data_IF_554365216351
#
_entry.id   IF_554365216351
#
_cell.length_a   1.000
_cell.length_b   1.000
_cell.length_c   1.000
_cell.angle_alpha   90.00
_cell.angle_beta   90.00
_cell.angle_gamma   90.00
#
_symmetry.space_group_name_H-M   'P 1'
#
loop_
_entity.id
_entity.type
_entity.pdbx_description
1 polymer ?
#
# COMPACT_ATOMS: atom_id res chain seq x y z
N UNK A 1 -12.88 -10.59 -15.70
CA UNK A 1 -14.26 -9.60 -15.89
C UNK A 1 -15.24 -9.94 -16.84
N UNK A 2 -14.41 -9.79 -17.79
CA UNK A 2 -15.36 -9.00 -19.07
C UNK A 2 -15.95 -10.44 -20.09
N UNK A 3 -15.05 -11.65 -19.44
CA UNK A 3 -15.26 -12.92 -20.16
C UNK A 3 -16.44 -13.72 -19.21
N UNK A 4 -15.75 -13.33 -17.45
CA UNK A 4 -16.91 -13.99 -16.82
C UNK A 4 -18.25 -13.63 -16.84
N UNK A 5 -18.54 -12.31 -17.30
CA UNK A 5 -20.06 -12.39 -17.49
C UNK A 5 -20.92 -12.73 -17.92
N UNK A 6 -19.85 -13.59 -19.17
CA UNK A 6 -20.10 -14.62 -20.37
C UNK A 6 -20.62 -15.76 -19.93
N UNK A 7 -20.26 -16.31 -19.02
CA UNK A 7 -20.32 -17.64 -18.34
C UNK A 7 -21.65 -18.04 -18.03
N UNK A 8 -22.26 -19.44 -18.39
CA UNK A 8 -23.48 -19.85 -17.86
C UNK A 8 -23.71 -19.93 -16.88
N UNK A 9 -22.90 -19.64 -15.35
CA UNK A 9 -23.07 -19.41 -13.95
C UNK A 9 -23.27 -18.12 -13.46
N UNK A 10 -23.23 -17.43 -14.27
CA UNK A 10 -23.07 -15.87 -13.99
C UNK A 10 -24.43 -15.52 -14.38
N UNK A 11 -24.90 -16.15 -15.99
CA UNK A 11 -26.42 -15.81 -16.36
C UNK A 11 -27.68 -16.51 -14.91
N UNK A 12 -27.27 -17.68 -15.05
CA UNK A 12 -28.17 -18.77 -13.59
C UNK A 12 -28.08 -17.88 -12.15
N UNK A 13 -26.20 -17.31 -12.02
CA UNK A 13 -26.87 -16.90 -10.78
C UNK A 13 -27.84 -15.70 -10.70
N UNK A 14 -27.60 -14.63 -11.76
CA UNK A 14 -28.63 -13.46 -11.98
C UNK A 14 -29.84 -13.68 -12.66
N UNK A 15 -30.56 -14.53 -13.14
CA UNK A 15 -31.66 -15.64 -13.55
C UNK A 15 -32.97 -15.05 -12.91
N UNK A 16 -32.97 -15.20 -11.47
CA UNK A 16 -33.78 -14.44 -10.63
C UNK A 16 -33.94 -13.21 -9.83
N UNK A 17 -34.92 -12.39 -9.72
CA UNK A 17 -34.59 -11.27 -9.05
C UNK A 17 -35.15 -11.17 -7.62
N UNK A 18 -33.88 -10.78 -7.07
CA UNK A 18 -33.26 -10.89 -5.53
C UNK A 18 -34.21 -9.22 -5.08
N UNK A 19 -34.50 -9.02 -3.53
CA UNK A 19 -35.02 -8.02 -3.29
C UNK A 19 -33.54 -7.15 -3.31
N UNK A 20 -32.12 -7.90 -3.55
CA UNK A 20 -31.47 -6.21 -3.79
C UNK A 20 -29.86 -7.75 -4.08
N UNK A 21 -29.56 -7.33 -5.16
CA UNK A 21 -27.36 -7.70 -5.52
C UNK A 21 -26.40 -7.47 -3.74
N UNK A 22 -26.09 -8.27 -4.00
CA UNK A 22 -24.61 -7.94 -3.00
C UNK A 22 -23.75 -8.23 -3.74
N UNK A 23 -22.67 -7.49 -4.66
CA UNK A 23 -21.70 -7.88 -5.04
C UNK A 23 -20.84 -7.87 -4.44
N UNK A 24 -19.81 -8.34 -3.63
CA UNK A 24 -18.16 -8.21 -3.59
C UNK A 24 -17.36 -9.31 -3.81
N UNK A 25 -16.06 -9.08 -3.66
CA UNK A 25 -15.26 -10.26 -3.98
C UNK A 25 -14.56 -10.49 -3.61
N UNK A 26 -14.00 -11.57 -3.86
CA UNK A 26 -13.06 -12.33 -2.46
C UNK A 26 -11.88 -13.29 -3.76
N UNK A 27 -10.54 -13.43 -3.37
CA UNK A 27 -9.82 -13.51 -3.64
C UNK A 27 -9.17 -14.56 -3.41
N UNK A 28 -8.52 -15.49 -4.32
CA UNK A 28 -8.14 -17.08 -4.02
C UNK A 28 -6.73 -17.16 -4.77
N UNK A 29 -6.49 -15.96 -6.04
CA UNK A 29 -5.32 -16.58 -6.85
C UNK A 29 -5.06 -15.08 -7.46
N UNK A 30 -3.39 -15.32 -7.75
CA UNK A 30 -2.75 -13.67 -8.65
C UNK A 30 -3.61 -13.61 -9.95
N UNK A 31 -4.46 -14.29 -10.23
CA UNK A 31 -5.06 -13.73 -11.21
C UNK A 31 -7.06 -13.01 -10.95
N UNK A 32 -7.12 -13.75 -9.84
CA UNK A 32 -8.40 -12.84 -9.61
C UNK A 32 -8.10 -11.68 -8.63
N UNK A 33 -8.77 -10.38 -9.24
CA UNK A 33 -8.04 -9.16 -8.67
C UNK A 33 -8.84 -8.13 -8.14
N UNK A 34 -8.99 -8.27 -6.27
CA UNK A 34 -9.95 -7.16 -6.00
C UNK A 34 -9.95 -5.62 -6.64
N UNK A 35 -11.28 -5.81 -6.72
CA UNK A 35 -11.40 -4.31 -7.56
C UNK A 35 -11.63 -3.15 -6.63
N UNK A 36 -11.17 -1.72 -6.74
CA UNK A 36 -11.42 -0.87 -6.43
C UNK A 36 -12.73 0.21 -6.84
N UNK A 37 -13.34 0.51 -6.02
CA UNK A 37 -14.97 1.07 -6.28
C UNK A 37 -15.06 1.98 -7.74
N UNK A 38 -13.89 2.80 -7.86
CA UNK A 38 -13.37 3.63 -9.07
C UNK A 38 -12.44 2.99 -9.92
N UNK A 39 -12.69 3.15 -10.91
CA UNK A 39 -11.58 3.04 -12.56
C UNK A 39 -11.55 1.79 -12.54
N UNK A 40 -12.07 0.77 -12.30
CA UNK A 40 -11.75 -0.62 -12.67
C UNK A 40 -13.00 -1.35 -13.47
N UNK A 41 -13.46 -2.36 -13.08
CA UNK A 41 -14.30 -3.33 -13.89
C UNK A 41 -15.42 -3.60 -13.53
N UNK A 42 -16.15 -3.04 -12.03
CA UNK A 42 -17.36 -2.75 -11.71
C UNK A 42 -18.40 -2.38 -12.42
N UNK A 43 -18.38 -1.87 -13.16
CA UNK A 43 -19.38 -1.20 -14.26
C UNK A 43 -19.52 -2.18 -15.44
N UNK A 44 -18.61 -3.25 -15.86
CA UNK A 44 -19.14 -4.26 -16.47
C UNK A 44 -19.97 -4.97 -16.15
N UNK A 45 -19.67 -5.68 -14.59
CA UNK A 45 -20.22 -6.47 -13.58
C UNK A 45 -21.67 -6.14 -13.38
N UNK A 46 -21.45 -4.89 -13.03
CA UNK A 46 -22.94 -3.77 -13.01
C UNK A 46 -24.04 -3.70 -13.93
N UNK A 47 -23.49 -3.55 -15.31
CA UNK A 47 -24.46 -3.50 -16.38
C UNK A 47 -24.73 -4.35 -17.08
N UNK A 48 -24.19 -5.75 -17.17
CA UNK A 48 -24.24 -7.28 -16.96
C UNK A 48 -25.81 -7.45 -16.09
N UNK A 49 -25.93 -7.57 -14.77
CA UNK A 49 -26.70 -7.51 -13.80
C UNK A 49 -27.75 -7.01 -14.46
N UNK A 50 -27.69 -5.11 -14.63
CA UNK A 50 -28.68 -4.51 -15.07
C UNK A 50 -29.68 -4.84 -16.13
N UNK A 51 -28.52 -5.52 -16.84
CA UNK A 51 -29.65 -6.14 -18.49
C UNK A 51 -30.72 -6.68 -17.97
N UNK A 52 -30.66 -7.41 -16.89
CA UNK A 52 -31.16 -8.81 -17.12
C UNK A 52 -32.18 -8.06 -15.87
N UNK A 53 -32.26 -6.85 -14.68
CA UNK A 53 -32.58 -6.81 -13.57
C UNK A 53 -32.51 -5.01 -13.50
N UNK A 54 -33.16 -4.20 -14.34
CA UNK A 54 -33.17 -2.59 -14.54
C UNK A 54 -33.01 -1.93 -13.25
N UNK A 55 -34.01 -2.43 -12.37
CA UNK A 55 -34.57 -1.54 -11.46
C UNK A 55 -34.10 -2.31 -9.62
N UNK A 56 -33.15 -3.34 -10.06
CA UNK A 56 -32.74 -4.29 -8.63
C UNK A 56 -31.71 -3.46 -7.87
N UNK A 57 -31.79 -3.30 -6.42
CA UNK A 57 -30.69 -2.83 -5.79
C UNK A 57 -29.72 -3.25 -5.95
N UNK A 58 -28.34 -2.24 -6.25
CA UNK A 58 -27.33 -3.39 -6.62
C UNK A 58 -26.20 -2.72 -5.55
N UNK A 59 -25.46 -3.48 -4.43
CA UNK A 59 -24.71 -2.74 -3.46
C UNK A 59 -23.52 -3.75 -3.60
N UNK A 60 -22.51 -2.56 -3.60
CA UNK A 60 -21.25 -3.16 -4.07
C UNK A 60 -20.07 -2.94 -3.07
N UNK A 61 -19.21 -3.86 -2.54
CA UNK A 61 -18.57 -3.76 -1.74
C UNK A 61 -16.86 -4.27 -2.23
N UNK A 62 -15.94 -2.82 -2.36
CA UNK A 62 -14.74 -3.13 -3.14
C UNK A 62 -13.51 -3.10 -2.12
N UNK A 63 -12.53 -2.74 -2.75
CA UNK A 63 -10.98 -2.63 -2.14
C UNK A 63 -10.21 -2.89 -2.52
N UNK A 64 -8.98 -2.94 -2.44
CA UNK A 64 -7.47 -3.44 -3.10
C UNK A 64 -6.69 -1.77 -2.74
N UNK A 65 -7.38 -0.51 -3.39
CA UNK A 65 -6.78 0.55 -3.45
C UNK A 65 -5.93 1.59 -1.89
N UNK A 66 -6.58 0.66 -1.00
CA UNK A 66 -6.00 1.27 0.21
C UNK A 66 -6.95 2.47 0.48
N UNK A 67 -7.98 2.94 0.16
CA UNK A 67 -8.61 4.19 0.48
C UNK A 67 -10.04 4.20 1.20
N UNK A 68 -10.60 5.38 1.64
CA UNK A 68 -11.92 5.52 1.76
C UNK A 68 -12.32 6.03 0.67
N UNK A 69 -13.48 5.42 -0.07
CA UNK A 69 -13.74 5.77 -1.13
C UNK A 69 -15.44 5.18 -1.33
N UNK A 70 -16.29 5.98 -1.89
CA UNK A 70 -17.84 5.34 -2.40
C UNK A 70 -18.25 6.13 -3.77
N UNK A 71 -18.85 4.99 -4.69
CA UNK A 71 -19.49 5.95 -5.63
C UNK A 71 -21.03 5.43 -6.05
N UNK A 72 -22.22 6.38 -6.36
CA UNK A 72 -23.07 6.00 -6.69
C UNK A 72 -23.40 5.70 -8.73
N UNK A 73 -23.17 4.49 -8.81
CA UNK A 73 -23.49 4.56 -10.40
C UNK A 73 -24.57 4.93 -10.69
N UNK A 74 -25.60 4.86 -10.53
CA UNK A 74 -27.45 5.34 -10.27
C UNK A 74 -27.88 5.39 -8.94
N UNK A 75 -29.54 5.75 -9.29
CA UNK A 75 -30.15 6.22 -7.80
C UNK A 75 -30.65 4.55 -7.23
N UNK A 76 -30.13 3.83 -7.47
CA UNK A 76 -30.39 2.30 -7.33
C UNK A 76 -29.42 1.43 -6.87
N UNK A 77 -27.85 2.29 -6.33
CA UNK A 77 -26.89 1.28 -6.19
C UNK A 77 -25.76 2.51 -5.44
N UNK A 78 -25.07 1.55 -4.90
CA UNK A 78 -23.62 2.27 -4.36
C UNK A 78 -22.25 1.10 -3.92
N UNK A 79 -21.42 1.81 -3.60
CA UNK A 79 -20.35 1.54 -4.34
C UNK A 79 -19.58 1.59 -2.56
N UNK A 80 -18.47 0.93 -2.56
CA UNK A 80 -17.85 1.18 -1.02
C UNK A 80 -16.77 0.42 -0.69
N UNK A 81 -15.36 1.06 -0.90
CA UNK A 81 -14.00 1.01 -0.38
C UNK A 81 -13.67 1.25 1.27
N UNK A 82 -13.52 0.63 2.10
CA UNK A 82 -12.95 0.80 3.13
C UNK A 82 -11.90 0.60 4.00
N UNK A 83 -11.16 1.32 2.92
CA UNK A 83 -9.51 1.38 3.21
C UNK A 83 -8.39 0.23 3.99
N UNK A 84 -7.99 0.51 4.96
CA UNK A 84 -6.81 -0.61 5.09
C UNK A 84 -6.17 -0.62 6.29
N UNK A 85 -5.77 -1.97 6.34
CA UNK A 85 -4.71 -2.11 8.04
C UNK A 85 -5.39 -2.28 8.84
N UNK A 86 -6.70 -2.72 9.20
CA UNK A 86 -7.51 -1.90 10.33
C UNK A 86 -7.57 -1.04 10.78
N UNK A 87 -7.59 -0.11 10.23
CA UNK A 87 -7.86 1.51 10.47
C UNK A 87 -8.91 1.84 9.93
N UNK A 88 -9.95 1.41 9.68
CA UNK A 88 -11.46 1.75 9.21
C UNK A 88 -12.20 0.59 9.43
N UNK A 89 -13.45 0.66 9.40
CA UNK A 89 -14.49 -0.30 9.36
C UNK A 89 -15.79 0.58 8.56
N UNK A 90 -16.32 0.25 7.21
CA UNK A 90 -16.84 0.71 6.29
C UNK A 90 -18.43 0.47 6.82
N UNK A 91 -19.07 1.44 6.70
CA UNK A 91 -20.68 1.31 6.99
C UNK A 91 -21.60 1.64 5.92
N UNK A 92 -22.34 0.78 5.17
CA UNK A 92 -23.37 1.15 4.40
C UNK A 92 -25.01 0.94 5.29
N UNK A 93 -25.47 1.50 4.67
CA UNK A 93 -27.42 1.29 4.75
C UNK A 93 -28.15 1.78 3.39
N UNK A 94 -28.93 1.07 3.34
CA UNK A 94 -30.13 1.25 2.08
C UNK A 94 -31.55 1.45 2.78
N UNK A 95 -32.52 2.31 2.50
CA UNK A 95 -34.06 2.00 2.56
C UNK A 95 -34.44 0.78 1.20
N UNK A 96 -34.80 -0.28 1.27
CA UNK A 96 -35.23 -0.94 0.23
C UNK A 96 -36.35 -0.45 0.12
N UNK A 97 -36.83 -0.16 -1.09
CA UNK A 97 -38.46 0.28 -1.27
C UNK A 97 -39.80 -0.87 -1.35
N UNK A 98 -40.53 -0.76 -1.34
CA UNK A 98 -41.27 -1.88 -1.66
C UNK A 98 -41.32 -2.99 -2.97
N UNK A 99 -41.77 -3.52 -2.87
CA UNK A 99 -41.43 -4.43 -4.51
C UNK A 99 -42.18 -3.64 -5.94
N UNK A 100 -41.43 -3.67 -6.53
CA UNK A 100 -41.80 -3.27 -7.70
C UNK A 100 -41.81 -1.79 -7.88
N UNK A 101 -41.56 -0.78 -6.71
CA UNK A 101 -41.05 0.81 -6.96
C UNK A 101 -39.90 0.75 -7.70
N UNK A 102 -39.85 1.75 -8.61
CA UNK A 102 -38.72 2.53 -9.31
C UNK A 102 -38.24 3.91 -8.86
N UNK A 103 -38.62 3.96 -7.88
CA UNK A 103 -37.81 5.70 -7.32
C UNK A 103 -36.23 5.26 -6.85
N UNK A 104 -35.64 6.05 -6.61
CA UNK A 104 -34.49 6.10 -6.18
C UNK A 104 -34.31 5.48 -5.12
N UNK A 105 -33.10 5.11 -4.54
CA UNK A 105 -33.14 4.85 -3.18
C UNK A 105 -32.28 5.52 -2.20
N UNK A 106 -32.70 5.36 -0.81
CA UNK A 106 -31.77 6.43 0.03
C UNK A 106 -30.90 5.47 0.27
N UNK A 107 -29.43 5.92 0.34
CA UNK A 107 -28.07 5.04 0.99
C UNK A 107 -27.72 6.55 1.47
N UNK A 108 -26.75 5.68 2.69
CA UNK A 108 -26.02 6.14 3.45
C UNK A 108 -24.43 5.38 3.94
N UNK A 109 -23.45 6.07 3.94
CA UNK A 109 -22.18 5.79 4.04
C UNK A 109 -21.34 6.08 5.27
N UNK A 110 -20.89 5.33 6.28
CA UNK A 110 -19.95 6.29 7.07
C UNK A 110 -19.01 5.25 6.95
N UNK A 111 -17.96 6.07 7.29
CA UNK A 111 -16.44 5.36 7.20
C UNK A 111 -15.98 5.50 8.88
N UNK A 112 -15.73 4.15 9.96
CA UNK A 112 -15.89 4.23 11.38
C UNK A 112 -14.09 4.26 11.27
N UNK A 113 -13.48 5.20 12.02
CA UNK A 113 -12.21 4.53 12.83
C UNK A 113 -12.27 3.48 13.85
N UNK A 114 -11.31 2.63 13.42
CA UNK A 114 -11.44 1.50 14.37
C UNK A 114 -10.46 1.71 15.62
N UNK A 115 -11.53 2.34 16.63
CA UNK A 115 -11.03 2.65 17.76
C UNK A 115 -12.08 2.32 18.79
N UNK A 116 -12.00 1.56 20.67
CA UNK A 116 -13.37 1.98 21.05
C UNK A 116 -14.14 2.92 21.39
N UNK A 117 -13.63 3.77 21.29
CA UNK A 117 -14.12 5.23 21.13
C UNK A 117 -15.59 5.18 20.27
N UNK A 118 -14.89 4.90 19.06
CA UNK A 118 -15.84 5.23 17.41
C UNK A 118 -17.26 3.90 18.02
N UNK A 119 -16.61 3.05 18.38
CA UNK A 119 -17.53 1.62 18.78
C UNK A 119 -18.21 1.75 20.00
N UNK A 120 -18.01 2.40 20.94
CA UNK A 120 -18.54 2.73 22.01
C UNK A 120 -19.98 4.01 21.76
N UNK A 121 -19.23 4.56 21.06
CA UNK A 121 -20.76 5.74 19.99
C UNK A 121 -21.84 5.34 19.44
N UNK A 122 -20.91 4.69 18.63
CA UNK A 122 -22.50 3.80 17.54
C UNK A 122 -23.19 2.52 18.23
N UNK A 123 -22.10 2.16 19.20
CA UNK A 123 -23.31 1.15 20.10
C UNK A 123 -24.15 1.26 20.98
N UNK A 124 -24.07 2.84 21.43
CA UNK A 124 -24.42 3.25 22.62
C UNK A 124 -24.05 2.49 24.00
N UNK A 125 -23.16 1.76 23.92
CA UNK A 125 -22.37 1.07 24.83
C UNK A 125 -20.79 2.12 25.87
N UNK A 126 -20.94 1.69 26.68
CA UNK A 126 -19.95 2.16 27.04
C UNK A 126 -19.15 0.85 28.68
N UNK A 127 -17.81 1.48 28.11
CA UNK A 127 -17.04 0.67 29.63
C UNK A 127 -17.30 -0.72 29.39
N UNK A 128 -17.63 -1.51 30.80
CA UNK A 128 -17.99 -2.73 30.92
C UNK A 128 -19.16 -3.50 30.16
N UNK A 129 -20.02 -2.67 29.70
CA UNK A 129 -21.21 -2.87 28.63
C UNK A 129 -20.69 -3.01 27.73
N UNK A 130 -19.59 -2.66 26.76
CA UNK A 130 -19.43 -2.91 25.64
C UNK A 130 -18.66 -4.53 25.42
N UNK A 131 -17.88 -4.78 26.31
CA UNK A 131 -16.87 -6.26 26.30
C UNK A 131 -18.16 -7.18 26.13
N UNK A 132 -18.06 -7.83 25.29
CA UNK A 132 -19.19 -9.63 25.11
C UNK A 132 -17.88 -10.82 25.84
N UNK A 133 -18.52 -11.19 25.56
CA UNK A 133 -17.63 -12.45 26.63
C UNK A 133 -17.02 -13.50 25.30
N UNK A 134 -17.26 -13.37 24.01
CA UNK A 134 -16.77 -13.66 22.91
C UNK A 134 -15.66 -12.70 22.29
N UNK A 135 -15.61 -11.45 22.46
CA UNK A 135 -14.43 -10.29 22.14
C UNK A 135 -13.31 -11.03 23.37
N UNK A 136 -13.82 -11.05 24.41
CA UNK A 136 -12.15 -11.24 25.57
C UNK A 136 -11.92 -12.71 24.87
N UNK A 137 -12.65 -13.38 24.73
CA UNK A 137 -12.27 -14.86 24.33
C UNK A 137 -11.02 -14.34 23.08
N UNK A 138 -11.56 -14.11 22.02
CA UNK A 138 -10.84 -13.47 20.76
C UNK A 138 -9.60 -12.49 21.19
N UNK A 139 -9.64 -11.58 22.07
CA UNK A 139 -8.70 -10.73 22.15
C UNK A 139 -7.65 -11.76 23.24
N UNK A 140 -8.21 -12.36 24.05
CA UNK A 140 -6.97 -13.40 24.71
C UNK A 140 -6.26 -14.46 24.25
N UNK A 141 -7.10 -14.94 22.62
CA UNK A 141 -6.60 -15.73 21.42
C UNK A 141 -5.70 -14.77 20.95
N UNK A 142 -5.33 -13.70 20.23
CA UNK A 142 -4.36 -12.91 19.46
C UNK A 142 -3.26 -13.14 20.55
N UNK A 143 -4.01 -12.15 22.05
CA UNK A 143 -2.51 -12.48 22.91
C UNK A 143 -1.57 -13.29 23.24
N UNK A 144 -2.13 -14.59 22.82
CA UNK A 144 -1.34 -16.00 22.98
C UNK A 144 -0.82 -16.15 21.80
N UNK A 145 -0.97 -15.37 20.98
CA UNK A 145 -0.79 -15.35 19.41
C UNK A 145 0.57 -14.82 19.29
N UNK A 146 0.69 -13.59 19.86
CA UNK A 146 1.25 -12.77 19.71
C UNK A 146 2.65 -13.66 20.27
N UNK A 147 2.22 -13.82 21.94
CA UNK A 147 3.63 -14.60 22.73
C UNK A 147 3.81 -16.13 21.37
N UNK A 148 3.02 -16.67 21.61
CA UNK A 148 3.81 -18.02 20.60
C UNK A 148 4.57 -18.05 19.23
N UNK A 149 4.52 -16.55 18.74
CA UNK A 149 4.86 -16.09 17.54
C UNK A 149 6.28 -15.39 18.00
N UNK A 150 6.47 -15.23 19.24
CA UNK A 150 7.71 -14.20 19.56
C UNK A 150 7.18 -12.94 19.25
N UNK A 151 6.67 -12.51 18.66
CA UNK A 151 6.20 -10.89 18.49
C UNK A 151 6.90 -9.86 19.16
N UNK A 152 6.57 -10.08 20.58
CA UNK A 152 7.28 -9.02 20.83
C UNK A 152 8.88 -9.07 21.31
N UNK A 153 9.36 -9.87 20.38
CA UNK A 153 10.88 -10.20 20.07
C UNK A 153 11.79 -8.87 20.17
N UNK A 154 12.35 -7.80 21.34
CA UNK A 154 13.01 -6.72 21.29
C UNK A 154 14.04 -6.66 20.46
N UNK A 155 14.43 -6.15 18.99
CA UNK A 155 15.07 -5.87 18.45
C UNK A 155 16.34 -4.38 19.16
N UNK A 156 15.52 -3.45 19.58
CA UNK A 156 15.90 -2.13 19.82
C UNK A 156 15.37 -1.21 20.50
N UNK A 157 15.36 0.17 20.44
CA UNK A 157 14.39 1.37 20.64
C UNK A 157 15.38 2.34 19.99
N UNK A 158 14.06 2.71 19.10
CA UNK A 158 14.16 3.46 17.74
C UNK A 158 13.77 5.07 18.20
N UNK A 159 15.10 5.89 18.40
CA UNK A 159 15.34 6.98 18.82
C UNK A 159 14.44 8.28 18.32
N UNK A 160 13.35 7.77 17.74
CA UNK A 160 12.54 8.71 16.96
C UNK A 160 11.45 8.63 15.92
N UNK A 161 10.39 8.52 15.43
CA UNK A 161 9.55 8.53 14.56
C UNK A 161 10.42 8.99 13.51
N UNK A 162 10.23 7.74 12.43
CA UNK A 162 10.52 7.55 10.95
C UNK A 162 8.99 7.41 10.31
N UNK A 163 8.94 8.60 9.29
CA UNK A 163 7.67 8.16 8.20
C UNK A 163 7.79 8.43 7.05
N UNK A 164 7.05 7.72 6.44
CA UNK A 164 7.06 7.18 5.47
C UNK A 164 6.80 8.34 4.08
N UNK A 165 5.89 9.13 4.26
CA UNK A 165 4.99 10.57 3.80
C UNK A 165 5.02 11.16 4.46
N UNK A 166 5.13 11.91 5.75
CA UNK A 166 5.01 12.73 6.55
C UNK A 166 6.21 13.44 6.78
N UNK A 167 7.48 13.16 6.14
CA UNK A 167 8.48 13.90 6.32
C UNK A 167 9.12 14.23 4.85
N UNK A 168 9.72 15.00 4.25
CA UNK A 168 10.32 14.98 3.26
C UNK A 168 11.46 13.88 2.88
N UNK A 169 11.23 13.44 1.45
CA UNK A 169 12.25 12.55 1.16
C UNK A 169 13.52 13.11 -0.03
N UNK A 170 14.85 13.31 0.27
CA UNK A 170 15.19 12.61 1.48
C UNK A 170 15.25 13.56 3.18
N UNK A 171 15.37 12.98 4.35
CA UNK A 171 15.27 13.64 5.07
C UNK A 171 15.21 12.42 6.44
N UNK A 172 16.53 13.20 7.58
CA UNK A 172 16.30 12.36 8.77
C UNK A 172 15.15 11.74 9.46
N UNK A 173 13.82 12.73 8.90
CA UNK A 173 12.61 12.04 9.39
C UNK A 173 11.98 11.12 8.80
N UNK A 174 12.43 10.38 7.65
CA UNK A 174 12.29 9.82 6.46
C UNK A 174 12.33 8.54 6.84
N UNK A 175 11.52 7.71 6.70
CA UNK A 175 11.62 6.09 6.90
C UNK A 175 12.86 5.40 5.71
N UNK A 176 11.92 5.84 4.54
CA UNK A 176 12.78 5.52 3.23
C UNK A 176 14.23 6.23 3.12
N UNK A 177 14.59 7.35 3.94
CA UNK A 177 16.25 7.52 3.85
C UNK A 177 16.88 6.98 4.77
N UNK A 178 15.90 6.13 6.51
CA UNK A 178 16.13 5.98 6.85
C UNK A 178 17.14 3.91 6.63
N UNK A 179 16.03 3.68 5.86
CA UNK A 179 16.39 2.59 5.13
C UNK A 179 17.58 2.31 4.01
N UNK A 180 17.42 3.00 3.23
CA UNK A 180 18.62 3.00 2.32
C UNK A 180 20.06 3.46 2.13
N UNK A 181 19.86 4.48 3.54
CA UNK A 181 21.40 5.43 3.80
C UNK A 181 21.95 4.75 5.15
N UNK A 182 20.92 3.59 6.11
CA UNK A 182 21.83 3.30 7.26
C UNK A 182 21.02 1.31 7.27
N UNK A 183 20.15 1.02 7.43
CA UNK A 183 20.02 0.50 7.25
C UNK A 183 20.05 -1.15 6.25
N UNK A 184 20.14 -0.83 5.07
CA UNK A 184 20.28 -1.59 4.54
C UNK A 184 22.12 -1.95 4.30
N UNK A 185 22.60 -0.83 4.07
CA UNK A 185 24.20 -0.73 4.24
C UNK A 185 24.28 -1.79 5.90
N UNK A 186 24.11 -1.38 6.75
CA UNK A 186 24.32 -2.34 8.11
C UNK A 186 23.76 -3.83 7.88
N UNK A 187 22.32 -4.12 7.82
CA UNK A 187 22.24 -5.66 7.86
C UNK A 187 22.61 -6.40 6.53
N UNK A 188 23.13 -5.76 5.30
CA UNK A 188 23.12 -6.28 4.36
C UNK A 188 24.56 -6.82 4.01
N UNK A 189 25.57 -5.83 5.07
CA UNK A 189 27.45 -6.48 5.70
C UNK A 189 27.64 -7.11 6.41
N UNK A 190 26.35 -7.86 7.27
CA UNK A 190 26.40 -8.97 8.04
C UNK A 190 26.83 -9.97 7.55
N UNK A 191 27.81 -10.67 7.94
CA UNK A 191 28.31 -11.96 7.52
C UNK A 191 28.25 -12.39 5.54
N UNK A 192 28.94 -10.80 5.25
CA UNK A 192 28.62 -11.22 3.58
C UNK A 192 30.63 -10.82 3.25
N UNK A 193 31.11 -11.49 2.89
CA UNK A 193 32.65 -11.84 2.14
C UNK A 193 32.51 -9.81 1.21
N UNK A 194 31.55 -9.68 0.89
CA UNK A 194 31.68 -8.18 -0.57
C UNK A 194 31.20 -7.03 0.37
N UNK A 195 31.55 -7.43 1.51
CA UNK A 195 30.61 -5.85 2.45
C UNK A 195 32.31 -4.68 2.21
N UNK A 196 33.00 -4.92 2.30
CA UNK A 196 34.29 -3.81 1.70
C UNK A 196 34.07 -3.54 0.25
N UNK A 197 33.78 -3.87 -0.96
CA UNK A 197 33.44 -3.45 -1.92
C UNK A 197 32.28 -2.56 -2.21
N UNK A 198 33.03 -1.00 -2.69
CA UNK A 198 31.77 -0.25 -3.06
C UNK A 198 30.65 -0.74 -3.73
N UNK A 199 29.44 -0.18 -3.24
CA UNK A 199 28.38 -0.70 -3.98
C UNK A 199 27.58 0.91 -3.86
N UNK A 200 26.12 0.24 -4.54
CA UNK A 200 25.14 1.12 -4.25
C UNK A 200 24.08 0.37 -4.04
N UNK A 201 23.23 0.41 -3.61
CA UNK A 201 21.68 -0.74 -3.31
C UNK A 201 20.49 -0.15 -3.74
N UNK A 202 19.81 -0.46 -4.72
CA UNK A 202 18.61 0.36 -4.96
C UNK A 202 17.53 -0.42 -4.63
N UNK A 203 15.91 -0.19 -4.41
CA UNK A 203 15.00 -0.89 -3.90
C UNK A 203 13.83 -0.08 -4.55
N UNK A 204 12.87 -0.20 -4.57
CA UNK A 204 11.50 0.32 -4.85
C UNK A 204 11.19 0.76 -3.07
N UNK A 205 10.26 2.13 -3.20
CA UNK A 205 9.88 2.45 -2.27
C UNK A 205 9.08 2.02 -1.66
N UNK A 206 8.17 0.74 -2.27
CA UNK A 206 6.84 0.76 -1.87
C UNK A 206 7.28 -0.93 -1.05
N UNK A 207 8.73 -0.95 -1.13
CA UNK A 207 9.34 -2.01 0.07
C UNK A 207 8.42 -1.56 1.34
N UNK A 208 8.92 -1.05 2.01
CA UNK A 208 7.95 -0.28 3.06
C UNK A 208 6.71 0.13 3.06
N UNK A 209 6.09 -0.54 4.43
CA UNK A 209 4.25 -0.29 4.46
C UNK A 209 4.05 0.11 5.51
N UNK A 210 4.74 0.56 6.61
CA UNK A 210 4.25 0.96 7.91
C UNK A 210 5.30 1.98 7.88
N UNK A 211 5.18 3.18 8.69
CA UNK A 211 5.79 4.48 9.51
C UNK A 211 6.72 3.46 10.65
N UNK A 212 7.75 3.99 11.11
CA UNK A 212 8.56 3.04 12.37
C UNK A 212 8.18 4.42 13.46
N UNK A 213 7.45 4.30 14.55
CA UNK A 213 7.55 4.56 15.72
C UNK A 213 8.52 4.80 16.72
N UNK A 214 8.79 6.05 17.81
CA UNK A 214 9.61 6.04 18.51
C UNK A 214 9.98 5.03 19.69
N UNK A 215 10.72 4.64 20.59
CA UNK A 215 10.44 3.48 21.63
C UNK A 215 10.93 2.38 21.27
N UNK A 216 10.17 0.86 21.91
CA UNK A 216 10.61 -0.30 21.86
C UNK A 216 10.45 -0.43 20.17
N UNK A 217 11.20 -1.30 19.26
CA UNK A 217 11.02 -1.77 17.80
C UNK A 217 10.83 -3.20 18.45
N UNK A 218 10.39 -3.62 18.25
CA UNK A 218 9.87 -5.61 17.88
C UNK A 218 10.03 -5.97 16.80
N UNK A 219 9.90 -8.14 17.08
CA UNK A 219 9.39 -8.18 15.48
C UNK A 219 8.34 -8.03 15.30
N UNK A 220 7.08 -7.97 15.47
CA UNK A 220 5.92 -7.23 15.02
C UNK A 220 6.21 -5.49 14.47
N UNK A 221 7.02 -4.75 14.57
CA UNK A 221 7.36 -3.61 14.14
C UNK A 221 8.06 -3.48 12.78
N UNK A 222 9.23 -4.38 13.25
CA UNK A 222 9.91 -5.36 11.90
C UNK A 222 8.94 -6.34 10.72
N UNK A 223 7.95 -6.92 11.33
CA UNK A 223 7.23 -6.92 9.65
C UNK A 223 6.42 -6.52 9.49
N UNK A 224 5.49 -5.67 10.34
CA UNK A 224 4.61 -4.61 9.83
C UNK A 224 4.99 -3.29 8.99
N UNK A 225 6.58 -2.79 9.55
CA UNK A 225 7.33 -2.08 8.06
C UNK A 225 7.64 -2.33 7.10
N UNK A 226 8.27 -3.68 7.22
CA UNK A 226 8.85 -4.46 5.95
C UNK A 226 8.22 -5.37 6.49
N UNK A 227 6.90 -5.96 4.90
CA UNK A 227 6.92 -7.69 5.32
C UNK A 227 7.57 -8.30 4.36
N UNK A 228 7.68 -8.14 3.37
CA UNK A 228 8.67 -8.46 2.14
C UNK A 228 9.77 -9.33 2.44
N UNK A 229 9.59 -11.08 1.97
CA UNK A 229 10.68 -11.73 1.80
C UNK A 229 11.49 -11.92 0.56
N UNK A 230 11.89 -10.95 -0.18
CA UNK A 230 12.36 -10.25 -0.81
C UNK A 230 14.15 -10.93 -0.91
N UNK A 231 14.67 -10.85 -1.29
CA UNK A 231 16.30 -10.92 -2.14
C UNK A 231 17.13 -10.32 -2.35
N UNK A 232 17.72 -9.67 -1.93
CA UNK A 232 18.92 -9.27 -2.26
C UNK A 232 20.22 -9.49 -3.41
N UNK A 233 20.24 -9.30 -5.01
CA UNK A 233 20.87 -9.53 -5.94
C UNK A 233 22.08 -8.29 -6.09
N UNK A 234 22.84 -9.08 -6.86
CA UNK A 234 24.12 -7.96 -7.33
C UNK A 234 24.47 -8.34 -8.75
N UNK A 235 24.83 -7.37 -9.63
CA UNK A 235 26.12 -7.76 -10.81
C UNK A 235 27.24 -6.38 -10.59
N UNK A 236 28.23 -7.91 -10.38
CA UNK A 236 29.74 -7.40 -10.15
C UNK A 236 30.27 -6.57 -10.65
N UNK A 237 31.35 -5.68 -11.02
CA UNK A 237 31.85 -4.76 -11.66
C UNK A 237 31.36 -3.72 -12.65
N UNK A 238 30.00 -3.38 -11.97
CA UNK A 238 30.11 -1.99 -12.81
C UNK A 238 30.45 -1.15 -12.56
N UNK A 239 31.16 -0.09 -13.58
CA UNK A 239 31.41 1.07 -13.02
C UNK A 239 30.33 2.09 -12.51
N UNK A 240 30.82 2.89 -11.45
CA UNK A 240 30.82 3.67 -10.53
C UNK A 240 29.36 4.62 -11.23
N UNK A 241 30.09 5.24 -12.66
CA UNK A 241 29.88 6.53 -13.83
C UNK A 241 28.48 5.22 -14.49
N UNK A 242 28.27 4.40 -14.50
CA UNK A 242 27.10 3.81 -15.07
C UNK A 242 26.16 3.26 -14.39
N UNK A 243 26.68 2.93 -12.97
CA UNK A 243 25.75 2.47 -11.60
C UNK A 243 24.70 3.95 -11.34
N UNK A 244 25.37 5.01 -11.24
CA UNK A 244 25.18 6.11 -10.77
C UNK A 244 23.81 6.51 -11.67
N UNK A 245 23.77 6.32 -12.80
CA UNK A 245 22.67 6.57 -13.85
C UNK A 245 21.50 5.70 -13.65
N UNK A 246 21.47 4.61 -13.18
CA UNK A 246 20.40 3.88 -13.16
C UNK A 246 19.36 4.10 -12.25
N UNK A 247 19.84 4.73 -11.14
CA UNK A 247 18.35 5.14 -10.22
C UNK A 247 17.38 6.32 -10.95
N UNK A 248 18.25 7.61 -11.33
CA UNK A 248 17.59 8.37 -12.05
C UNK A 248 16.92 7.65 -12.88
N UNK A 249 17.04 6.70 -14.16
CA UNK A 249 16.27 6.61 -15.28
C UNK A 249 15.35 5.64 -14.86
N UNK A 250 15.20 4.71 -13.75
CA UNK A 250 14.38 4.06 -12.91
C UNK A 250 13.26 4.77 -12.52
N UNK A 251 13.06 6.06 -11.92
CA UNK A 251 12.56 6.98 -11.43
C UNK A 251 12.24 8.39 -13.00
N UNK A 252 12.73 7.88 -13.94
CA UNK A 252 11.97 7.93 -15.33
C UNK A 252 12.79 9.76 -15.92
N UNK A 253 13.78 10.16 -15.39
CA UNK A 253 14.53 11.00 -16.10
C UNK A 253 14.92 10.70 -17.40
N UNK A 254 15.25 11.50 -18.56
CA UNK A 254 15.33 11.74 -19.49
C UNK A 254 14.19 10.73 -20.40
N UNK A 255 13.15 10.79 -19.89
CA UNK A 255 12.24 9.99 -20.72
C UNK A 255 11.09 11.37 -21.24
N UNK A 256 10.32 11.40 -22.21
CA UNK A 256 9.38 12.04 -23.00
C UNK A 256 8.72 12.29 -21.93
N UNK A 257 7.73 13.22 -21.60
CA UNK A 257 6.98 13.59 -20.39
C UNK A 257 5.44 12.14 -21.18
N UNK A 258 5.36 11.78 -22.57
CA UNK A 258 4.23 11.21 -23.08
C UNK A 258 4.50 9.79 -22.98
N UNK A 259 5.70 9.46 -22.82
CA UNK A 259 6.33 7.80 -23.01
C UNK A 259 6.17 7.29 -21.58
N UNK A 260 6.46 8.88 -20.30
CA UNK A 260 6.32 8.68 -18.89
C UNK A 260 4.72 8.06 -18.69
N UNK A 261 3.95 9.40 -19.42
CA UNK A 261 2.66 8.73 -19.04
C UNK A 261 2.18 7.20 -19.71
N UNK A 262 2.62 7.25 -20.76
CA UNK A 262 2.42 6.10 -21.29
C UNK A 262 2.96 4.85 -20.60
N UNK A 263 4.03 4.36 -20.40
CA UNK A 263 5.09 3.47 -19.59
C UNK A 263 4.07 3.96 -17.90
N UNK A 264 3.81 4.82 -17.81
CA UNK A 264 3.34 4.91 -16.23
C UNK A 264 1.92 4.01 -16.37
N UNK A 265 0.89 4.06 -17.22
CA UNK A 265 -0.24 3.68 -17.63
C UNK A 265 -0.28 1.95 -17.64
N UNK A 266 0.67 1.65 -18.37
CA UNK A 266 0.96 -0.20 -18.38
C UNK A 266 1.74 -0.57 -16.87
N UNK A 267 2.83 0.18 -16.94
CA UNK A 267 3.62 -0.57 -15.29
C UNK A 267 2.14 -0.54 -14.54
N UNK A 268 1.66 0.82 -14.24
CA UNK A 268 0.27 1.26 -13.32
C UNK A 268 -0.55 -0.70 -13.88
N UNK A 269 -1.08 -1.03 -14.47
CA UNK A 269 -1.14 -2.01 -14.58
C UNK A 269 -0.92 -3.45 -14.50
N UNK A 270 0.38 -3.59 -14.42
CA UNK A 270 1.21 -4.37 -13.95
C UNK A 270 1.62 -4.47 -12.41
N UNK A 271 1.79 -3.08 -12.08
CA UNK A 271 2.24 -3.05 -10.43
C UNK A 271 0.36 -3.28 -9.88
N UNK A 272 -0.66 -2.81 -10.53
CA UNK A 272 -1.56 -3.07 -9.63
C UNK A 272 -2.69 -4.57 -9.92
N UNK A 273 -1.93 -5.20 -10.75
CA UNK A 273 -2.38 -6.77 -11.22
C UNK A 273 -1.29 -7.73 -9.57
N UNK A 274 0.06 -7.01 -9.26
CA UNK A 274 1.04 -7.22 -8.71
C UNK A 274 0.48 -6.88 -6.81
N UNK A 275 -0.64 -6.43 -6.66
CA UNK A 275 -1.06 -5.51 -5.22
C UNK A 275 0.01 -4.32 -5.40
N UNK A 276 0.50 -3.42 -6.02
CA UNK A 276 1.51 -2.51 -5.85
C UNK A 276 0.00 -1.31 -6.10
N UNK A 277 -0.56 -0.86 -5.22
CA UNK A 277 -1.69 0.28 -5.47
C UNK A 277 -1.04 1.77 -4.89
N UNK A 278 0.09 1.28 -4.28
CA UNK A 278 1.05 2.09 -3.46
C UNK A 278 0.97 3.97 -3.86
N UNK A 279 1.26 4.13 -5.16
CA UNK A 279 0.69 5.43 -6.00
C UNK A 279 -0.92 5.70 -5.85
N UNK A 280 -1.84 4.84 -5.96
CA UNK A 280 -2.97 5.40 -5.51
C UNK A 280 -3.48 6.07 -4.23
N UNK A 281 -3.14 5.45 -3.71
CA UNK A 281 -2.80 5.68 -1.96
C UNK A 281 -2.46 6.90 -1.42
N UNK A 282 -1.05 6.92 -2.01
CA UNK A 282 -0.14 8.62 -1.95
C UNK A 282 -0.83 9.47 -2.75
N UNK A 283 -1.28 9.03 -3.79
CA UNK A 283 -2.19 10.22 -3.97
C UNK A 283 -3.12 10.54 -3.62
N UNK A 284 -4.25 9.62 -3.25
CA UNK A 284 -5.01 10.11 -2.64
C UNK A 284 -4.89 10.57 -0.96
N UNK A 285 -3.97 10.44 -0.06
CA UNK A 285 -3.24 11.18 0.97
C UNK A 285 -2.90 12.40 0.20
N UNK A 286 -2.29 12.66 -1.07
CA UNK A 286 -1.36 14.26 -0.84
C UNK A 286 -2.70 15.04 -1.26
N UNK A 287 -3.76 14.13 -1.70
CA UNK A 287 -5.10 15.36 -2.26
C UNK A 287 -6.07 15.81 -1.22
N UNK A 288 -5.80 15.38 -0.36
CA UNK A 288 -6.58 15.71 1.24
C UNK A 288 -5.59 16.27 1.73
N UNK A 289 -4.43 16.30 1.86
CA UNK A 289 -3.36 17.21 2.61
C UNK A 289 -3.86 18.68 1.86
N UNK A 290 -3.32 18.30 0.36
CA UNK A 290 -3.85 19.58 -0.77
C UNK A 290 -4.48 20.66 -0.49
N UNK A 291 -6.04 20.10 -0.16
CA UNK A 291 -7.30 20.62 -0.16
C UNK A 291 -7.51 21.14 1.18
N UNK A 292 -7.06 21.20 2.23
CA UNK A 292 -7.47 21.55 3.55
C UNK A 292 -6.29 21.15 4.54
N UNK A 293 -5.31 20.96 4.44
CA UNK A 293 -4.28 20.10 5.61
C UNK A 293 -4.14 21.66 6.35
N UNK A 294 -3.24 22.32 5.51
CA UNK A 294 -2.60 23.58 6.68
C UNK A 294 -3.57 24.52 7.50
N UNK A 295 -4.66 24.03 6.72
CA UNK A 295 -5.71 25.44 7.55
C UNK A 295 -6.22 24.35 8.93
N UNK A 296 -6.66 22.89 8.21
CA UNK A 296 -7.27 22.19 9.51
C UNK A 296 -6.58 21.80 10.76
N UNK A 297 -4.86 21.78 10.06
CA UNK A 297 -4.08 21.50 11.19
C UNK A 297 -3.47 22.50 12.32
N UNK A 298 -4.11 23.42 11.58
CA UNK A 298 -3.89 25.04 12.51
C UNK A 298 -4.53 25.29 13.38
N UNK A 299 -6.07 24.48 13.39
CA UNK A 299 -7.28 24.51 14.28
C UNK A 299 -6.17 24.31 15.44
N UNK A 300 -5.91 23.05 15.63
CA UNK A 300 -5.55 21.83 16.96
C UNK A 300 -6.34 21.54 17.88
N UNK A 301 -7.41 21.43 17.28
CA UNK A 301 -8.92 20.80 18.24
C UNK A 301 -9.51 19.54 17.60
N UNK A 302 -8.47 19.15 16.36
CA UNK A 302 -8.72 17.63 15.42
C UNK A 302 -7.29 17.02 15.81
N UNK A 303 -7.71 15.25 16.05
CA UNK A 303 -6.70 14.70 15.75
C UNK A 303 -6.73 14.40 14.33
N UNK A 304 -5.10 13.53 13.70
CA UNK A 304 -4.61 13.22 12.64
C UNK A 304 -5.79 11.93 12.44
N UNK A 305 -6.14 12.39 10.77
CA UNK A 305 -6.88 11.06 10.57
C UNK A 305 -7.16 11.35 8.85
N UNK A 306 -8.37 10.65 8.18
CA UNK A 306 -8.56 10.55 7.06
C UNK A 306 -9.66 11.74 6.98
N UNK A 307 -9.76 12.86 5.70
CA UNK A 307 -10.65 13.61 5.61
C UNK A 307 -11.14 13.67 3.94
N UNK A 308 -11.89 12.37 4.47
CA UNK A 308 -12.30 11.42 2.93
C UNK A 308 -13.76 12.43 2.07
N UNK A 309 -12.89 12.84 0.30
CA UNK A 309 -13.62 12.93 -0.67
C UNK A 309 -14.35 11.97 -1.29
N UNK A 310 -15.31 11.97 -1.54
CA UNK A 310 -16.08 10.56 -2.07
C UNK A 310 -17.00 11.21 -3.38
N UNK A 311 -17.62 9.99 -3.95
CA UNK A 311 -18.60 10.91 -4.93
C UNK A 311 -20.32 10.63 -4.33
N UNK A 312 -20.28 10.25 -3.37
CA UNK A 312 -21.36 9.83 -2.68
C UNK A 312 -21.85 11.22 -1.79
N UNK A 313 -23.16 11.48 -1.98
CA UNK A 313 -23.97 12.00 -1.24
C UNK A 313 -23.35 12.51 1.05
N UNK A 314 -23.13 13.94 1.19
CA UNK A 314 -22.70 13.73 2.24
C UNK A 314 -21.54 13.41 3.04
N UNK A 315 -20.98 13.60 4.50
CA UNK A 315 -20.26 13.72 5.45
C UNK A 315 -19.94 12.18 5.45
N UNK A 316 -18.47 11.43 5.03
CA UNK A 316 -18.22 9.85 5.25
C UNK A 316 -17.40 9.79 6.34
N UNK A 317 -16.89 10.41 7.10
CA UNK A 317 -15.90 10.15 8.13
C UNK A 317 -16.94 10.05 9.39
N UNK A 318 -16.87 9.10 10.48
CA UNK A 318 -17.66 9.37 11.47
C UNK A 318 -16.72 10.20 12.38
N UNK A 319 -15.52 10.79 12.46
CA UNK A 319 -14.77 11.34 13.15
C UNK A 319 -13.89 12.56 12.75
N UNK A 320 -13.94 13.94 12.83
CA UNK A 320 -13.74 15.17 12.10
C UNK A 320 -12.14 14.90 12.53
N UNK A 321 -11.36 15.24 11.47
CA UNK A 321 -9.79 15.23 11.13
C UNK A 321 -9.06 16.32 11.09
N UNK A 322 -8.15 16.69 11.18
CA UNK A 322 -7.10 17.04 9.78
C UNK A 322 -6.46 16.08 9.36
N UNK A 323 -5.98 16.25 8.11
CA UNK A 323 -5.21 15.43 7.26
C UNK A 323 -3.90 15.16 7.82
N UNK A 324 -3.23 13.84 7.27
CA UNK A 324 -2.26 13.52 7.64
C UNK A 324 -1.41 14.66 6.99
N UNK A 325 -0.06 15.42 7.19
CA UNK A 325 0.73 15.90 6.72
C UNK A 325 1.15 15.21 5.54
N UNK A 326 1.88 15.13 4.16
CA UNK A 326 1.90 14.45 2.63
C UNK A 326 3.37 15.19 2.13
N UNK A 327 4.37 14.36 2.23
CA UNK A 327 5.30 14.78 1.31
C UNK A 327 5.48 13.40 0.43
N UNK A 328 5.69 13.63 -1.35
CA UNK A 328 5.81 13.10 -2.19
C UNK A 328 7.28 12.46 -2.07
N UNK A 329 7.17 10.86 -2.97
CA UNK A 329 9.15 10.43 -2.92
C UNK A 329 8.77 9.31 -4.38
N UNK A 330 10.12 9.30 -4.59
CA UNK A 330 10.45 8.64 -5.39
C UNK A 330 9.86 7.14 -5.44
N UNK A 331 9.51 6.47 -6.61
CA UNK A 331 9.58 4.74 -6.86
C UNK A 331 10.24 4.27 -7.03
N UNK A 332 11.36 4.55 -6.80
CA UNK A 332 12.42 3.88 -6.65
C UNK A 332 13.69 4.56 -5.56
N UNK A 333 14.28 4.26 -4.61
CA UNK A 333 15.51 4.84 -3.79
C UNK A 333 16.53 4.26 -3.49
N UNK A 334 17.47 4.61 -3.29
CA UNK A 334 19.06 3.94 -3.16
C UNK A 334 19.77 4.36 -2.04
N UNK A 335 20.48 3.93 -1.79
CA UNK A 335 22.08 4.23 -0.73
C UNK A 335 23.13 5.05 -1.20
N UNK A 336 23.35 5.75 -0.37
CA UNK A 336 24.21 6.66 -0.88
C UNK A 336 25.72 5.91 -1.89
N UNK A 337 25.55 7.05 -2.71
CA UNK A 337 26.64 6.49 -3.53
C UNK A 337 27.70 6.52 -2.99
N UNK A 338 28.79 5.81 -3.95
CA UNK A 338 29.95 5.32 -3.10
C UNK A 338 30.76 6.26 -3.71
N UNK A 339 31.84 7.20 -2.82
CA UNK A 339 33.05 8.08 -2.50
C UNK A 339 33.98 7.62 -3.87
N UNK A 340 33.67 7.17 -5.24
CA UNK A 340 34.66 6.55 -5.92
C UNK A 340 34.94 7.39 -7.62
N UNK A 341 36.05 7.19 -7.98
CA UNK A 341 35.70 7.43 -9.11
C UNK A 341 34.93 6.82 -10.50
N UNK A 342 34.67 7.58 -11.53
CA UNK A 342 33.33 7.09 -12.04
C UNK A 342 33.79 5.50 -12.96
N UNK A 343 35.36 5.31 -13.50
CA UNK A 343 35.18 4.40 -13.87
C UNK A 343 35.66 3.05 -12.50
N UNK A 344 36.08 2.99 -11.43
CA UNK A 344 36.03 2.50 -10.10
C UNK A 344 34.58 1.28 -10.12
N UNK A 345 34.93 -0.35 -10.64
CA UNK A 345 34.43 -0.94 -10.59
C UNK A 345 33.75 -1.25 -9.48
N UNK A 346 32.08 -1.69 -9.32
CA UNK A 346 31.73 -1.45 -7.80
C UNK A 346 30.48 -2.47 -8.12
N UNK A 347 29.94 -3.24 -6.73
CA UNK A 347 28.92 -3.41 -6.72
C UNK A 347 27.26 -3.05 -6.82
N UNK A 348 26.72 -3.48 -8.19
CA UNK A 348 25.08 -2.95 -8.39
C UNK A 348 24.43 -3.63 -7.92
N UNK A 349 24.00 -3.41 -6.41
CA UNK A 349 22.99 -4.31 -5.47
C UNK A 349 21.50 -3.26 -5.63
N UNK A 350 20.66 -4.89 -5.55
CA UNK A 350 19.13 -4.49 -5.84
C UNK A 350 18.03 -5.88 -5.44
N UNK A 351 16.97 -4.98 -5.07
CA UNK A 351 15.63 -5.86 -4.86
C UNK A 351 15.46 -7.20 -6.24
N UNK A 352 15.42 -8.70 -5.70
CA UNK A 352 14.85 -9.28 -6.79
C UNK A 352 13.68 -8.67 -7.41
N UNK A 353 12.74 -8.29 -7.30
CA UNK A 353 11.64 -7.48 -7.56
C UNK A 353 11.78 -6.78 -8.65
N UNK A 354 12.92 -5.88 -8.76
CA UNK A 354 13.13 -5.15 -9.88
C UNK A 354 14.14 -5.41 -11.08
N UNK A 355 14.44 -6.64 -10.79
CA UNK A 355 15.54 -7.35 -11.90
C UNK A 355 15.81 -6.86 -13.17
N UNK A 356 14.37 -7.55 -13.64
CA UNK A 356 13.97 -6.82 -15.24
C UNK A 356 14.11 -5.38 -15.73
N UNK A 357 13.50 -4.75 -14.67
CA UNK A 357 13.07 -3.08 -15.35
C UNK A 357 15.04 -2.97 -15.10
N UNK A 358 15.81 -3.02 -14.08
CA UNK A 358 17.08 -2.93 -13.85
C UNK A 358 18.32 -2.92 -14.75
N UNK A 359 18.33 -4.35 -15.15
CA UNK A 359 18.97 -4.50 -16.23
C UNK A 359 18.37 -4.11 -17.92
N UNK A 360 17.03 -3.96 -18.00
CA UNK A 360 16.36 -3.32 -19.04
C UNK A 360 17.61 -1.57 -19.44
N UNK A 361 17.29 -0.74 -18.08
CA UNK A 361 17.66 0.51 -17.93
C UNK A 361 19.35 -0.02 -18.13
N UNK A 362 19.85 -0.64 -17.56
CA UNK A 362 21.52 -0.74 -17.28
C UNK A 362 21.81 -0.88 -18.87
N UNK A 363 21.23 -1.55 -19.73
CA UNK A 363 21.83 -2.19 -21.48
C UNK A 363 21.46 -1.10 -21.94
N UNK A 364 20.38 0.13 -21.41
CA UNK A 364 19.82 1.18 -22.01
C UNK A 364 21.11 2.30 -22.56
N UNK A 365 21.62 2.00 -21.22
CA UNK A 365 22.97 3.60 -20.86
C UNK A 365 24.37 2.95 -21.15
N UNK A 366 24.96 1.58 -21.59
CA UNK A 366 26.38 1.63 -22.00
C UNK A 366 26.25 -0.05 -23.06
N UNK A 367 27.40 0.23 -24.02
CA UNK A 367 27.32 -0.52 -24.73
C UNK A 367 28.22 -1.79 -24.32
N UNK A 368 28.96 -1.78 -23.86
CA UNK A 368 30.21 -2.58 -23.38
C UNK A 368 29.75 -3.81 -22.86
N UNK A 369 28.76 -4.10 -22.52
CA UNK A 369 28.29 -5.51 -21.87
C UNK A 369 26.58 -5.73 -21.85
N UNK A 370 26.22 -6.98 -22.73
CA UNK A 370 24.82 -7.11 -22.45
C UNK A 370 24.23 -7.81 -21.34
N UNK A 371 23.72 -7.26 -20.46
CA UNK A 371 23.67 -8.06 -19.37
C UNK A 371 22.19 -8.92 -18.95
N UNK A 372 22.50 -9.86 -18.59
CA UNK A 372 20.90 -10.61 -18.31
C UNK A 372 21.03 -11.57 -17.08
N UNK A 373 20.05 -12.37 -16.92
CA UNK A 373 19.99 -13.22 -15.56
C UNK A 373 20.91 -13.54 -15.18
N UNK A 374 21.47 -14.15 -16.00
CA UNK A 374 23.22 -15.42 -16.07
C UNK A 374 24.03 -14.29 -15.26
N UNK A 375 24.14 -12.67 -15.15
CA UNK A 375 25.28 -12.11 -14.63
C UNK A 375 25.20 -11.48 -13.45
N UNK A 376 23.69 -12.08 -12.65
CA UNK A 376 22.90 -11.38 -11.64
C UNK A 376 23.15 -12.73 -10.66
N UNK A 377 23.66 -12.44 -9.62
CA UNK A 377 23.54 -13.15 -8.11
C UNK A 377 23.22 -13.13 -6.88
N UNK A 378 22.92 -13.91 -5.85
CA UNK A 378 22.61 -13.64 -4.63
C UNK A 378 23.69 -12.67 -3.80
N UNK A 379 23.36 -11.52 -3.53
CA UNK A 379 24.36 -10.26 -2.51
C UNK A 379 24.49 -10.95 -1.00
N UNK A 380 23.08 -11.31 -0.52
CA UNK A 380 23.90 -11.90 0.88
C UNK A 380 21.92 -12.59 1.24
N UNK A 381 22.38 -13.54 2.19
CA UNK A 381 21.12 -14.43 2.51
C UNK A 381 20.02 -13.74 3.97
N UNK A 382 20.59 -12.55 3.65
CA UNK A 382 19.30 -11.61 4.77
C UNK A 382 18.05 -11.32 3.71
N UNK A 383 16.94 -11.35 4.02
CA UNK A 383 15.47 -10.81 3.54
C UNK A 383 15.79 -9.42 3.38
N UNK A 384 15.14 -9.20 2.92
CA UNK A 384 14.28 -7.47 3.48
C UNK A 384 13.41 -7.10 4.39
N UNK A 385 12.53 -8.21 4.71
CA UNK A 385 12.16 -8.39 6.18
C UNK A 385 12.87 -8.41 7.50
N UNK A 386 14.28 -8.50 6.90
CA UNK A 386 15.01 -8.83 8.26
C UNK A 386 15.98 -7.52 8.78
N UNK A 387 15.91 -6.49 7.65
CA UNK A 387 16.96 -5.80 7.27
C UNK A 387 16.70 -4.83 8.64
N UNK A 388 15.86 -3.89 9.04
CA UNK A 388 15.26 -3.32 10.02
C UNK A 388 15.56 -3.75 11.74
N UNK A 389 15.01 -5.22 11.53
CA UNK A 389 15.74 -6.10 13.20
C UNK A 389 17.32 -6.13 13.01
N UNK A 390 17.68 -6.32 12.14
CA UNK A 390 19.54 -6.63 12.02
C UNK A 390 19.70 -5.35 12.38
N UNK A 391 19.20 -4.08 11.84
CA UNK A 391 20.32 -2.92 11.77
C UNK A 391 19.72 -2.29 13.27
N UNK A 392 18.54 -2.47 13.85
CA UNK A 392 17.93 -2.04 15.46
C UNK A 392 18.84 -2.36 16.24
N UNK A 393 19.48 -3.78 16.21
CA UNK A 393 20.34 -4.31 17.03
C UNK A 393 21.35 -4.25 17.08
N UNK A 394 21.83 -3.56 16.02
CA UNK A 394 23.47 -2.97 15.72
C UNK A 394 23.47 -1.21 16.11
N UNK A 395 22.12 -0.28 16.19
CA UNK A 395 22.34 1.01 15.93
C UNK A 395 21.30 1.05 17.48
N UNK A 396 20.38 0.35 17.52
CA UNK A 396 19.63 0.98 19.06
C UNK A 396 19.69 0.65 20.06
N UNK A 397 20.69 -0.42 20.45
CA UNK A 397 21.00 -0.83 21.97
C UNK A 397 21.76 -0.15 22.78
#
# INVERSE_FOLDING_TARGET
>A
VQDMVKESWFSEAIADEPDFFLLWEWHIDKTNRHMPVRMDNWPTVFNAVRAVHPETPILILGGHSHIRDCVQLDGRSMALESGRYMETIGWMSVDLDEANSKQNLSFTRRYLDQNRVAYEYHTSQKNETFDTVEGREITAGLEQLFNQFDLSFLFGTAPRDYTLSRDPYPSNGSALSLFVQEALPVALAINNSRANIPNIIITDSAELRFDIYSGPFDKNDQLTTCPFMDSFLFIPNVTAGVANQVLPILNGEGVDERKRALRSLYELGEMYGRGNVERVYRAWLADMDRRSGPERRAMQNLTLGYVTDDACPGVGDDVLHSPLPFFDSPDFIASNAPNVSDDTPIDLVFINFIEDQLLSVLNSIQTEKNYTDADVMSYTPTLASEVFGLYAQAAWN
#
